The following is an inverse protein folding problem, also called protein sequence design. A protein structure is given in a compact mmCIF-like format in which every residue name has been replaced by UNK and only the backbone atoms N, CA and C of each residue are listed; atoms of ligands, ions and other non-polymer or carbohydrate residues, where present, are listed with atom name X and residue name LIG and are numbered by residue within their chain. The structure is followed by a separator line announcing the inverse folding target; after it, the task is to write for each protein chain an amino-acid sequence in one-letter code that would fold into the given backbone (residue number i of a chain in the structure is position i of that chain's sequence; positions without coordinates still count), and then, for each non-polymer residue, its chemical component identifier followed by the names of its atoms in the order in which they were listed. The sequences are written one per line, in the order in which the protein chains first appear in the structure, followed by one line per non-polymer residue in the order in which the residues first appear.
data_IF_343676446547
#
_entry.id   IF_343676446547
#
_cell.length_a   1.000
_cell.length_b   1.000
_cell.length_c   1.000
_cell.angle_alpha   90.00
_cell.angle_beta   90.00
_cell.angle_gamma   90.00
#
_symmetry.space_group_name_H-M   'P 1'
#
loop_
_entity.id
_entity.type
_entity.pdbx_description
1 polymer ?
#
# COMPACT_ATOMS: atom_id res chain seq x y z
N UNK A 1 8.85 0.58 -10.75
CA UNK A 1 9.67 1.25 -12.10
C UNK A 1 8.35 1.85 -13.07
N UNK A 2 7.52 0.58 -13.75
CA UNK A 2 6.24 0.49 -14.67
C UNK A 2 5.29 1.47 -14.30
N UNK A 3 4.78 0.50 -12.60
CA UNK A 3 3.72 1.38 -12.30
C UNK A 3 3.56 2.71 -12.23
N UNK A 4 4.54 3.32 -11.89
CA UNK A 4 4.80 4.72 -11.07
C UNK A 4 5.14 5.65 -12.32
N UNK A 5 4.69 5.72 -13.78
CA UNK A 5 5.17 6.38 -14.31
C UNK A 5 3.90 6.45 -15.45
N UNK A 6 2.88 5.86 -15.11
CA UNK A 6 1.52 5.46 -15.44
C UNK A 6 1.63 4.22 -16.86
N UNK A 7 2.99 3.23 -17.21
CA UNK A 7 2.83 2.43 -17.73
C UNK A 7 1.78 0.99 -17.42
N UNK A 8 0.98 1.13 -16.72
CA UNK A 8 0.30 0.00 -16.38
C UNK A 8 0.34 -1.30 -17.30
N UNK A 9 -0.55 -0.86 -18.51
CA UNK A 9 -0.59 -1.50 -19.77
C UNK A 9 0.72 -2.87 -19.33
N UNK A 10 2.25 -1.84 -19.63
CA UNK A 10 3.02 -2.79 -20.13
C UNK A 10 3.77 -3.10 -18.54
N UNK A 11 3.25 -2.68 -17.68
CA UNK A 11 3.82 -3.64 -16.42
C UNK A 11 2.74 -5.16 -16.09
N UNK A 12 1.39 -4.54 -16.42
CA UNK A 12 0.57 -6.00 -16.47
C UNK A 12 0.73 -7.03 -17.45
N UNK A 13 1.69 -6.61 -18.55
CA UNK A 13 1.91 -7.59 -19.70
C UNK A 13 2.95 -8.25 -19.32
N UNK A 14 4.32 -7.69 -18.55
CA UNK A 14 5.60 -8.05 -17.90
C UNK A 14 5.19 -8.96 -16.77
N UNK A 15 4.30 -8.61 -15.86
CA UNK A 15 3.59 -9.17 -15.02
C UNK A 15 3.28 -10.99 -15.22
N UNK A 16 2.75 -10.51 -16.04
CA UNK A 16 1.78 -12.16 -16.99
C UNK A 16 2.96 -12.85 -17.10
N UNK A 17 3.77 -12.45 -18.20
CA UNK A 17 4.62 -12.90 -18.78
C UNK A 17 5.52 -13.61 -17.82
N UNK A 18 6.16 -12.96 -16.84
CA UNK A 18 6.82 -13.44 -15.42
C UNK A 18 6.20 -14.61 -14.78
N UNK A 19 4.79 -14.28 -14.32
CA UNK A 19 4.26 -15.77 -13.82
C UNK A 19 3.94 -16.91 -15.30
N UNK A 20 3.75 -16.72 -16.52
CA UNK A 20 3.66 -17.87 -16.91
C UNK A 20 5.19 -18.67 -17.23
N UNK A 21 6.44 -17.81 -17.48
CA UNK A 21 7.52 -18.10 -17.27
C UNK A 21 7.69 -18.68 -16.37
N UNK A 22 7.58 -18.43 -14.82
CA UNK A 22 7.68 -19.24 -13.48
C UNK A 22 6.99 -20.60 -13.75
N UNK A 23 5.57 -20.77 -14.30
CA UNK A 23 5.15 -21.81 -14.59
C UNK A 23 5.39 -23.06 -14.90
N UNK A 24 6.24 -22.32 -16.52
CA UNK A 24 6.97 -23.02 -17.10
C UNK A 24 8.26 -23.74 -16.75
N UNK A 25 8.84 -22.86 -16.05
CA UNK A 25 10.01 -23.46 -15.28
C UNK A 25 9.85 -24.13 -13.74
N UNK A 26 8.74 -24.38 -13.66
CA UNK A 26 8.20 -25.28 -12.44
C UNK A 26 8.54 -24.29 -11.44
N UNK A 27 8.79 -22.85 -11.28
CA UNK A 27 9.96 -22.36 -10.31
C UNK A 27 8.62 -21.58 -9.21
N UNK A 28 7.66 -22.81 -8.23
CA UNK A 28 6.79 -21.87 -7.64
C UNK A 28 6.98 -20.52 -6.69
N UNK A 29 8.27 -20.18 -6.22
CA UNK A 29 8.65 -19.51 -5.28
C UNK A 29 8.68 -17.63 -6.40
N UNK A 30 9.16 -17.94 -7.83
CA UNK A 30 9.27 -16.94 -8.83
C UNK A 30 7.59 -16.60 -9.35
N UNK A 31 6.81 -17.46 -9.71
CA UNK A 31 5.31 -18.19 -9.83
C UNK A 31 4.78 -16.82 -8.90
N UNK A 32 4.75 -16.95 -7.16
CA UNK A 32 4.27 -16.72 -6.35
C UNK A 32 4.11 -14.91 -6.47
N UNK A 33 5.60 -14.93 -6.58
CA UNK A 33 6.07 -13.24 -6.69
C UNK A 33 5.41 -12.56 -7.41
N UNK A 34 5.61 -13.63 -8.75
CA UNK A 34 4.78 -12.85 -10.23
C UNK A 34 3.42 -12.71 -9.69
N UNK A 35 2.69 -13.29 -9.32
CA UNK A 35 1.20 -13.25 -8.88
C UNK A 35 0.78 -12.51 -8.12
N UNK A 36 1.77 -12.21 -6.63
CA UNK A 36 1.77 -10.85 -6.12
C UNK A 36 1.98 -9.95 -6.41
N UNK A 37 2.98 -9.34 -7.70
CA UNK A 37 3.15 -8.12 -8.17
C UNK A 37 1.72 -7.94 -9.08
N UNK A 38 1.00 -9.02 -9.56
CA UNK A 38 0.20 -8.99 -10.58
C UNK A 38 -1.19 -7.92 -9.83
N UNK A 39 -1.17 -8.91 -8.56
CA UNK A 39 -2.43 -8.62 -8.12
C UNK A 39 -2.29 -7.31 -7.15
N UNK A 40 -1.11 -6.83 -6.94
CA UNK A 40 -0.84 -5.22 -6.32
C UNK A 40 -1.20 -3.99 -7.24
N UNK A 41 -0.96 -4.36 -8.68
CA UNK A 41 -0.93 -3.69 -10.20
C UNK A 41 -2.88 -3.93 -10.27
N UNK A 42 -3.68 -4.98 -10.23
CA UNK A 42 -4.70 -5.10 -10.14
C UNK A 42 -5.73 -4.01 -8.87
N UNK A 43 -4.92 -4.35 -8.10
CA UNK A 43 -5.36 -3.56 -6.67
C UNK A 43 -5.47 -1.80 -6.74
N UNK A 44 -4.03 -1.23 -7.44
CA UNK A 44 -3.70 -0.20 -7.46
C UNK A 44 -4.76 0.36 -8.94
N UNK A 45 -4.89 -0.07 -9.68
CA UNK A 45 -6.31 -0.04 -10.81
C UNK A 45 -8.03 -0.27 -10.10
N UNK A 46 -7.82 -0.76 -9.32
CA UNK A 46 -9.66 -0.59 -8.60
C UNK A 46 -9.64 -1.87 -8.78
N UNK A 47 -9.11 -3.17 -9.73
CA UNK A 47 -9.73 -4.23 -10.16
C UNK A 47 -9.87 -5.19 -8.98
N UNK A 48 -11.02 -4.82 -8.47
CA UNK A 48 -11.33 -5.97 -6.84
C UNK A 48 -10.82 -7.47 -7.12
N UNK A 49 -12.20 -8.06 -7.64
CA UNK A 49 -12.13 -9.23 -8.40
C UNK A 49 -10.85 -9.54 -8.60
N UNK A 50 -10.25 -9.66 -9.86
CA UNK A 50 -8.80 -10.25 -10.05
C UNK A 50 -7.87 -9.86 -9.51
N UNK A 51 -8.04 -8.98 -8.83
CA UNK A 51 -7.03 -8.45 -7.25
C UNK A 51 -7.17 -9.87 -6.48
N UNK A 52 -8.41 -10.39 -6.15
CA UNK A 52 -8.57 -10.78 -5.25
C UNK A 52 -7.86 -12.57 -5.11
N UNK A 53 -8.85 -12.96 -6.46
CA UNK A 53 -8.15 -14.36 -7.20
C UNK A 53 -6.99 -14.63 -7.32
N UNK A 54 -6.50 -13.23 -7.75
CA UNK A 54 -4.92 -13.00 -7.99
C UNK A 54 -4.13 -13.56 -6.63
N UNK A 55 -4.22 -12.76 -5.71
CA UNK A 55 -3.74 -13.24 -3.93
C UNK A 55 -4.27 -14.30 -3.63
N UNK A 56 -5.11 -14.77 -3.65
CA UNK A 56 -5.71 -16.05 -3.00
C UNK A 56 -5.04 -17.26 -3.93
N UNK A 57 -4.62 -17.14 -5.17
CA UNK A 57 -3.77 -18.18 -6.22
C UNK A 57 -2.58 -17.85 -5.23
N UNK A 58 -1.78 -16.59 -5.39
CA UNK A 58 -0.59 -16.52 -4.85
C UNK A 58 -0.42 -17.34 -3.30
N UNK A 59 -1.48 -17.11 -2.30
CA UNK A 59 -1.57 -17.45 -0.68
C UNK A 59 -1.61 -19.17 -0.61
N UNK A 60 -2.58 -19.64 -1.98
CA UNK A 60 -2.22 -21.05 -2.04
C UNK A 60 -0.90 -21.90 -1.96
N UNK A 61 -0.66 -20.61 -2.85
CA UNK A 61 0.63 -21.72 -3.62
C UNK A 61 2.41 -21.27 -2.56
N UNK A 62 2.37 -19.86 -1.87
CA UNK A 62 3.10 -19.72 -0.81
C UNK A 62 3.34 -20.61 -0.05
N UNK A 63 2.34 -21.45 0.71
CA UNK A 63 1.87 -22.27 2.03
C UNK A 63 2.85 -23.13 1.86
N UNK A 64 2.90 -23.59 0.74
CA UNK A 64 3.85 -25.25 0.32
C UNK A 64 4.94 -24.53 -0.52
N UNK A 65 5.27 -23.93 -0.47
CA UNK A 65 6.60 -23.39 -1.48
C UNK A 65 7.58 -21.91 -0.67
N UNK A 66 7.25 -21.48 -0.33
CA UNK A 66 7.48 -19.90 0.00
C UNK A 66 8.12 -19.90 1.62
N UNK A 67 8.67 -19.28 1.69
CA UNK A 67 9.54 -18.84 2.79
C UNK A 67 8.46 -18.09 3.97
N UNK A 68 8.54 -18.14 5.50
CA UNK A 68 7.55 -17.43 6.03
C UNK A 68 7.40 -15.87 6.04
N UNK A 69 8.29 -15.13 5.47
CA UNK A 69 8.75 -14.03 4.99
C UNK A 69 8.26 -13.36 3.84
N UNK A 70 8.30 -14.39 2.63
CA UNK A 70 7.27 -14.63 1.32
C UNK A 70 5.75 -14.37 1.78
N UNK A 71 5.43 -15.66 2.92
CA UNK A 71 3.66 -15.76 3.73
C UNK A 71 3.04 -14.38 3.84
N UNK A 72 4.01 -13.82 4.94
CA UNK A 72 3.52 -12.68 5.71
C UNK A 72 2.83 -11.31 4.09
N UNK A 73 4.43 -11.22 3.53
CA UNK A 73 3.55 -10.25 2.79
C UNK A 73 2.40 -10.51 1.74
N UNK A 74 2.29 -11.88 1.38
CA UNK A 74 1.31 -12.36 0.30
C UNK A 74 -0.34 -12.11 1.32
N UNK A 75 -0.08 -12.63 2.79
CA UNK A 75 -1.15 -12.80 3.90
C UNK A 75 -1.51 -10.73 3.92
N UNK A 76 -0.85 -10.32 3.95
CA UNK A 76 -0.65 -8.81 4.18
C UNK A 76 -1.88 -8.20 2.96
N UNK A 77 -1.50 -8.67 1.62
CA UNK A 77 -1.82 -8.12 0.16
C UNK A 77 -3.59 -9.01 -0.15
N UNK A 78 -3.59 -10.09 1.01
CA UNK A 78 -4.96 -10.80 0.56
C UNK A 78 -5.22 -9.93 1.90
N UNK A 79 -4.96 -9.61 2.53
CA UNK A 79 -6.16 -9.05 3.65
C UNK A 79 -6.86 -7.55 3.12
N UNK A 80 -5.45 -7.00 2.28
CA UNK A 80 -6.15 -5.68 1.44
C UNK A 80 -6.93 -6.36 0.56
N UNK A 81 -6.93 -7.30 -0.26
CA UNK A 81 -7.99 -7.80 -1.40
C UNK A 81 -9.91 -8.58 -0.48
N UNK A 82 -9.31 -8.97 0.21
CA UNK A 82 -11.11 -9.39 1.23
C UNK A 82 -11.45 -7.85 1.80
N UNK A 83 -10.51 -6.84 2.06
CA UNK A 83 -11.37 -5.78 2.79
C UNK A 83 -11.93 -4.89 1.17
N UNK A 84 -11.33 -5.13 0.46
CA UNK A 84 -11.96 -4.07 -0.73
C UNK A 84 -12.89 -4.83 -1.46
N UNK A 85 -12.88 -6.14 -1.17
CA UNK A 85 -13.95 -6.97 -1.75
C UNK A 85 -15.33 -7.02 -0.68
N UNK A 86 -15.08 -6.25 0.37
CA UNK A 86 -15.90 -6.18 1.58
C UNK A 86 -16.13 -7.20 2.41
N UNK A 87 -15.10 -8.47 2.71
CA UNK A 87 -15.12 -9.56 2.99
C UNK A 87 -14.40 -9.12 4.78
N UNK A 88 -15.11 -8.19 5.38
CA UNK A 88 -14.47 -8.26 6.86
C UNK A 88 -13.20 -9.35 7.42
N UNK A 89 -14.12 -10.47 7.71
CA UNK A 89 -13.87 -11.14 8.14
C UNK A 89 -12.60 -11.97 8.04
N UNK A 90 -12.51 -12.04 6.64
CA UNK A 90 -11.30 -12.76 5.84
C UNK A 90 -10.37 -11.38 5.85
N UNK A 91 -10.36 -10.24 5.71
CA UNK A 91 -9.48 -9.52 5.86
C UNK A 91 -8.45 -9.67 7.32
N UNK A 92 -9.74 -9.23 7.84
CA UNK A 92 -8.98 -9.18 9.15
C UNK A 92 -8.27 -10.48 9.72
N UNK A 93 -8.67 -11.97 9.20
CA UNK A 93 -7.99 -13.28 9.67
C UNK A 93 -6.51 -12.73 8.82
N UNK A 94 -6.55 -12.44 7.58
CA UNK A 94 -5.68 -12.26 7.10
C UNK A 94 -4.52 -11.59 6.83
N UNK A 95 -4.83 -10.52 8.21
CA UNK A 95 -3.64 -9.11 8.60
C UNK A 95 -2.74 -9.78 10.15
N UNK A 96 -3.82 -10.60 10.78
CA UNK A 96 -3.66 -11.17 11.70
C UNK A 96 -2.30 -12.01 11.50
N UNK A 97 -2.78 -13.02 10.34
CA UNK A 97 -1.83 -13.71 9.89
C UNK A 97 -0.64 -13.66 9.35
N UNK A 98 -0.55 -12.45 8.77
CA UNK A 98 0.47 -11.71 8.44
C UNK A 98 1.75 -11.13 9.01
N UNK A 99 0.73 -10.65 10.49
CA UNK A 99 1.57 -9.91 11.58
C UNK A 99 2.06 -11.21 12.32
N UNK A 100 1.81 -12.50 12.58
CA UNK A 100 2.32 -13.48 13.07
C UNK A 100 3.35 -14.59 12.31
N UNK A 101 2.81 -14.17 10.88
CA UNK A 101 4.12 -14.74 10.02
C UNK A 101 5.68 -13.60 10.24
N UNK A 102 5.08 -12.53 9.90
CA UNK A 102 5.81 -11.55 10.24
C UNK A 102 6.96 -12.19 11.91
N UNK A 103 6.87 -11.90 12.46
CA UNK A 103 7.06 -11.75 13.87
C UNK A 103 7.86 -13.45 14.11
N UNK A 104 7.91 -14.15 13.39
CA UNK A 104 8.78 -15.55 13.27
C UNK A 104 9.77 -15.40 11.93
N UNK A 105 9.24 -14.72 11.34
CA UNK A 105 9.98 -14.69 9.92
C UNK A 105 11.62 -14.11 10.40
N UNK A 106 12.56 -14.65 9.70
CA UNK A 106 14.15 -15.02 9.86
C UNK A 106 14.27 -13.34 8.27
N UNK A 107 14.61 -11.75 8.52
CA UNK A 107 15.07 -11.52 7.11
C UNK A 107 16.44 -11.77 6.92
N UNK A 108 16.65 -11.58 5.52
CA UNK A 108 17.89 -12.37 4.47
C UNK A 108 18.06 -11.08 3.44
N UNK A 109 18.86 -10.50 3.74
CA UNK A 109 18.87 -9.03 3.06
C UNK A 109 19.37 -9.46 1.87
N UNK A 110 20.30 -10.89 2.01
CA UNK A 110 20.98 -10.89 0.32
C UNK A 110 20.01 -11.60 -0.76
N UNK A 111 19.32 -12.29 -0.32
CA UNK A 111 18.09 -12.50 -1.03
C UNK A 111 17.21 -11.33 -1.38
N UNK A 112 17.01 -10.95 -3.07
CA UNK A 112 16.17 -10.30 -3.20
C UNK A 112 14.86 -10.00 -3.18
N UNK A 113 14.31 -11.30 -2.10
CA UNK A 113 13.21 -11.14 -1.73
C UNK A 113 13.15 -11.79 0.04
N UNK A 114 14.00 -11.69 0.53
CA UNK A 114 14.65 -11.77 1.68
C UNK A 114 13.83 -11.01 2.87
N UNK A 115 13.20 -9.30 2.25
CA UNK A 115 12.82 -8.80 3.49
C UNK A 115 11.83 -8.26 2.98
N UNK A 116 11.35 -7.83 3.99
CA UNK A 116 9.84 -7.36 4.12
C UNK A 116 9.58 -6.30 5.43
N UNK A 117 10.43 -5.13 5.67
CA UNK A 117 10.04 -4.16 6.32
C UNK A 117 9.07 -3.76 7.21
N UNK A 118 8.99 -4.22 8.47
CA UNK A 118 8.05 -4.23 9.30
C UNK A 118 7.30 -2.65 9.37
N UNK A 119 7.59 -1.61 8.51
CA UNK A 119 7.05 -0.42 7.94
C UNK A 119 6.45 -0.63 6.79
N UNK A 120 6.63 -0.82 5.61
CA UNK A 120 5.81 -1.90 5.15
C UNK A 120 4.05 -2.36 5.61
N UNK A 121 4.49 -3.57 6.58
CA UNK A 121 3.67 -4.51 6.94
C UNK A 121 2.46 -3.82 7.38
N UNK A 122 2.98 -2.74 8.72
CA UNK A 122 2.26 -1.29 9.12
C UNK A 122 1.59 -0.90 8.28
N UNK A 123 2.04 -0.26 7.31
CA UNK A 123 1.61 0.75 5.92
C UNK A 123 0.25 -0.44 5.56
N UNK A 124 0.81 -1.47 4.58
CA UNK A 124 -0.52 -2.62 4.49
C UNK A 124 -1.85 -3.00 5.11
N UNK A 125 -1.27 -2.81 6.87
CA UNK A 125 -2.29 -2.99 7.40
C UNK A 125 -3.18 -2.27 7.93
N UNK A 126 -2.57 -0.56 7.66
CA UNK A 126 -3.60 0.32 7.71
C UNK A 126 -4.79 0.45 6.59
N UNK A 127 -3.98 0.44 5.11
CA UNK A 127 -4.51 0.41 4.22
C UNK A 127 -5.53 -0.62 4.17
N UNK A 128 -5.68 -1.91 4.67
CA UNK A 128 -6.54 -2.67 5.16
C UNK A 128 -7.37 -2.21 6.13
N UNK A 129 -7.06 -1.87 7.08
CA UNK A 129 -8.10 -0.67 7.86
C UNK A 129 -9.20 0.11 7.41
N UNK A 130 -8.38 0.75 6.31
CA UNK A 130 -9.22 1.83 6.04
C UNK A 130 -9.90 1.42 4.87
N UNK A 131 -9.70 0.40 4.16
CA UNK A 131 -10.72 -0.59 3.52
C UNK A 131 -12.02 -0.93 4.09
N UNK A 132 -11.74 -1.17 5.52
CA UNK A 132 -12.66 -1.94 5.95
C UNK A 132 -12.97 -0.77 7.56
N UNK A 133 -13.12 0.94 6.89
CA UNK A 133 -13.49 2.12 7.19
C UNK A 133 -13.21 2.04 8.96
N UNK A 134 -12.20 1.35 9.29
CA UNK A 134 -11.72 1.79 10.63
C UNK A 134 -10.84 2.57 10.74
N UNK A 135 -11.16 3.98 10.70
CA UNK A 135 -10.21 5.18 10.41
C UNK A 135 -9.15 5.27 11.47
N UNK A 136 -9.60 4.89 12.72
CA UNK A 136 -9.05 4.84 14.07
C UNK A 136 -7.60 3.89 14.24
N UNK A 137 -8.14 3.08 13.94
CA UNK A 137 -7.17 1.34 13.77
C UNK A 137 -5.80 2.35 12.58
N UNK A 138 -6.31 2.30 11.10
CA UNK A 138 -6.02 3.19 10.01
C UNK A 138 -4.48 3.96 10.58
N UNK A 139 -5.19 5.04 11.15
CA UNK A 139 -4.33 6.04 12.09
C UNK A 139 -3.20 5.39 12.54
N UNK A 140 -3.59 4.98 13.62
CA UNK A 140 -2.88 4.25 14.30
C UNK A 140 -1.01 3.40 13.89
N UNK A 141 -1.81 2.45 12.88
CA UNK A 141 -0.81 1.63 12.17
C UNK A 141 -0.43 2.59 10.98
N UNK A 142 -0.80 3.67 10.07
CA UNK A 142 0.45 4.76 9.37
C UNK A 142 1.41 5.03 10.54
N UNK A 143 1.08 5.09 11.39
CA UNK A 143 1.87 5.96 12.38
C UNK A 143 2.96 5.18 13.06
N UNK A 144 2.64 4.05 12.97
CA UNK A 144 3.54 3.08 13.44
C UNK A 144 4.56 2.69 11.89
N UNK A 145 3.67 2.56 10.68
CA UNK A 145 4.25 2.64 9.78
C UNK A 145 5.81 3.94 9.95
N UNK A 146 5.02 5.03 9.79
CA UNK A 146 5.95 5.99 9.60
C UNK A 146 6.93 6.32 10.73
N UNK A 147 6.90 5.62 11.99
CA UNK A 147 7.98 5.25 13.08
C UNK A 147 9.46 4.36 12.49
N UNK A 148 8.62 3.04 11.87
CA UNK A 148 9.61 2.29 11.67
C UNK A 148 10.51 2.58 9.91
N UNK A 149 9.90 3.75 9.43
CA UNK A 149 10.27 4.13 8.27
C UNK A 149 12.56 4.85 8.17
N UNK A 150 12.50 4.18 7.58
CA UNK A 150 14.23 4.86 7.42
C UNK A 150 14.21 5.88 6.55
N UNK A 151 15.25 6.51 7.15
CA UNK A 151 15.21 8.42 6.77
C UNK A 151 15.21 8.61 5.24
N UNK A 152 16.11 7.63 4.34
CA UNK A 152 15.94 7.54 2.94
C UNK A 152 14.77 7.46 2.47
N UNK A 153 13.53 6.35 2.69
CA UNK A 153 12.29 6.17 2.62
C UNK A 153 11.13 7.05 1.95
N UNK A 154 11.88 8.56 1.29
CA UNK A 154 11.17 9.71 1.15
C UNK A 154 9.96 9.42 0.66
N UNK A 155 10.02 8.86 -0.26
CA UNK A 155 8.31 8.36 -1.21
C UNK A 155 7.57 7.45 -0.49
N UNK A 156 8.03 6.83 0.35
CA UNK A 156 7.15 6.03 1.19
C UNK A 156 6.73 6.79 2.25
N UNK A 157 7.67 7.51 2.54
CA UNK A 157 6.62 8.07 3.63
C UNK A 157 6.63 9.18 2.88
N UNK A 158 6.29 9.71 2.44
CA UNK A 158 5.27 10.65 1.12
C UNK A 158 3.51 10.28 1.36
N UNK A 159 3.80 9.10 0.66
CA UNK A 159 2.52 8.48 0.40
C UNK A 159 1.86 7.68 1.67
N UNK A 160 2.60 7.92 2.71
CA UNK A 160 2.13 6.69 3.87
C UNK A 160 1.44 8.62 4.59
N UNK A 161 2.03 9.89 4.53
CA UNK A 161 1.74 10.52 5.17
C UNK A 161 0.45 11.26 4.61
N UNK A 162 0.31 11.15 3.38
CA UNK A 162 -0.88 11.88 2.43
C UNK A 162 -2.30 10.67 3.23
N UNK A 163 -1.73 8.98 2.92
CA UNK A 163 -3.16 8.53 3.27
C UNK A 163 -3.40 8.71 4.93
N UNK A 164 -2.52 8.70 5.64
CA UNK A 164 -3.10 9.03 7.07
C UNK A 164 -3.54 10.58 7.23
N UNK A 165 -3.77 11.52 6.51
CA UNK A 165 -4.21 13.21 6.50
C UNK A 165 -5.70 12.31 6.06
N UNK A 166 -5.66 11.77 4.80
CA UNK A 166 -7.19 11.32 4.27
C UNK A 166 -7.80 10.46 5.54
N UNK A 167 -7.04 9.80 6.32
CA UNK A 167 -7.52 8.63 7.33
C UNK A 167 -8.20 10.17 8.34
N UNK A 168 -7.53 10.92 9.03
CA UNK A 168 -7.99 12.53 10.28
C UNK A 168 -8.92 13.28 9.35
N UNK A 169 -8.90 13.43 8.34
CA UNK A 169 -9.86 13.88 7.82
C UNK A 169 -11.73 13.04 8.00
N UNK A 170 -11.31 11.79 7.19
CA UNK A 170 -12.44 11.33 7.64
C UNK A 170 -13.17 10.53 8.69
N UNK A 171 -12.02 10.95 9.80
CA UNK A 171 -12.45 10.93 11.41
C UNK A 171 -12.95 12.11 11.94
N UNK A 172 -13.06 13.50 11.11
CA UNK A 172 -13.37 14.78 11.36
C UNK A 172 -12.71 15.71 11.99
N UNK A 173 -11.14 14.94 12.09
CA UNK A 173 -10.08 15.90 12.37
C UNK A 173 -9.18 16.77 11.57
N UNK A 174 -9.90 17.97 11.15
CA UNK A 174 -9.48 18.64 9.47
C UNK A 174 -7.92 19.02 10.00
N UNK A 175 -7.68 20.05 11.32
CA UNK A 175 -6.44 20.85 11.57
C UNK A 175 -5.15 19.41 11.97
N UNK A 176 -5.52 18.50 12.21
CA UNK A 176 -4.89 17.08 12.61
C UNK A 176 -4.66 16.65 10.88
N UNK A 177 -5.29 16.91 10.21
CA UNK A 177 -5.10 16.45 8.86
C UNK A 177 -4.44 17.21 7.83
N UNK A 178 -4.64 18.31 8.08
CA UNK A 178 -4.29 19.58 7.47
C UNK A 178 -2.48 19.36 7.69
N UNK A 179 -2.02 19.58 9.16
CA UNK A 179 -1.15 19.59 9.70
C UNK A 179 -0.35 18.42 9.34
N UNK A 180 -0.57 17.07 8.98
CA UNK A 180 -0.41 15.74 8.05
C UNK A 180 0.12 16.25 6.77
N UNK A 181 -0.81 16.72 6.09
CA UNK A 181 -0.94 17.08 4.75
C UNK A 181 0.30 18.10 4.25
N UNK A 182 0.50 18.99 5.37
CA UNK A 182 1.60 20.35 5.35
C UNK A 182 2.62 19.96 5.16
N UNK A 183 3.10 18.31 5.75
CA UNK A 183 4.46 17.45 5.71
C UNK A 183 4.56 17.00 4.68
N UNK A 184 3.30 16.20 4.10
CA UNK A 184 3.09 15.82 2.44
C UNK A 184 4.16 16.79 1.57
N UNK A 185 3.50 17.90 1.63
CA UNK A 185 3.76 18.76 0.52
C UNK A 185 5.47 19.24 0.79
N UNK A 186 5.55 19.10 1.93
CA UNK A 186 6.97 19.27 2.09
C UNK A 186 8.56 18.06 1.60
N UNK A 187 7.46 17.09 1.61
CA UNK A 187 7.92 15.76 0.78
C UNK A 187 7.70 15.60 -0.54
N UNK A 188 7.42 15.96 -0.70
CA UNK A 188 6.29 16.16 -2.39
C UNK A 188 7.43 16.06 -3.26
N UNK A 189 8.12 17.66 -3.32
CA UNK A 189 8.74 18.25 -4.50
C UNK A 189 10.13 17.24 -4.76
N UNK A 190 10.67 17.02 -6.28
CA UNK A 190 11.32 16.11 -6.23
C UNK A 190 11.14 14.29 -6.70
N UNK A 191 9.80 14.10 -5.71
CA UNK A 191 9.07 12.63 -6.24
C UNK A 191 8.48 12.12 -7.31
N UNK A 192 9.33 11.89 -8.18
CA UNK A 192 8.53 11.37 -9.36
C UNK A 192 7.94 9.69 -8.98
N UNK A 193 6.89 10.11 -8.88
CA UNK A 193 5.69 9.10 -8.74
C UNK A 193 4.38 9.23 -8.78
N UNK A 194 3.73 9.06 -10.04
CA UNK A 194 2.45 8.58 -9.75
C UNK A 194 1.37 8.88 -9.08
N UNK A 195 1.86 7.70 -8.22
CA UNK A 195 0.82 7.70 -6.83
C UNK A 195 0.65 8.90 -5.33
N UNK A 196 1.55 9.51 -5.97
CA UNK A 196 2.38 10.63 -5.65
C UNK A 196 1.32 11.69 -5.49
N UNK A 197 1.37 11.91 -7.15
CA UNK A 197 0.49 12.84 -7.93
C UNK A 197 -0.67 12.83 -7.56
N UNK A 198 -1.33 11.59 -7.54
CA UNK A 198 -2.70 11.28 -7.33
C UNK A 198 -2.99 11.67 -5.86
N UNK A 199 -1.93 11.46 -4.93
CA UNK A 199 -2.86 11.69 -3.42
C UNK A 199 -2.74 13.23 -3.65
N UNK A 200 -2.13 14.03 -3.97
CA UNK A 200 -1.95 15.54 -4.45
C UNK A 200 -3.53 16.17 -4.80
N UNK A 201 -3.81 14.96 -5.85
CA UNK A 201 -4.75 15.33 -6.46
C UNK A 201 -6.17 15.13 -5.80
N UNK A 202 -6.19 13.83 -4.60
CA UNK A 202 -7.10 13.31 -3.93
C UNK A 202 -7.38 14.79 -2.50
N UNK A 203 -5.73 15.18 -2.11
CA UNK A 203 -5.78 16.11 -0.86
C UNK A 203 -6.88 17.26 -1.45
N UNK A 204 -6.63 17.86 -2.60
CA UNK A 204 -7.36 18.83 -3.29
C UNK A 204 -8.56 19.05 -3.26
N UNK A 205 -9.60 17.15 -3.93
CA UNK A 205 -10.74 17.22 -4.23
C UNK A 205 -11.04 16.91 -2.40
N UNK A 206 -10.46 16.50 -1.64
CA UNK A 206 -10.92 16.14 -0.12
C UNK A 206 -11.33 17.62 0.49
N UNK A 207 -10.22 18.78 -0.02
CA UNK A 207 -10.81 19.85 0.98
C UNK A 207 -11.48 20.91 0.52
N UNK A 208 -12.12 20.68 -0.90
CA UNK A 208 -13.31 21.39 -1.79
C UNK A 208 -14.06 22.03 -1.00
N UNK A 209 -14.45 20.90 0.31
CA UNK A 209 -15.82 21.24 1.05
C UNK A 209 -15.61 22.56 2.38
N UNK A 210 -14.23 22.45 2.53
CA UNK A 210 -13.44 23.11 3.73
C UNK A 210 -13.15 24.55 2.84
N UNK A 211 -13.06 24.76 1.92
CA UNK A 211 -12.12 25.75 1.27
C UNK A 211 -12.60 27.67 1.68
N UNK A 212 -13.36 27.88 2.77
CA UNK A 212 -13.41 28.82 3.35
C UNK A 212 -12.47 28.98 4.65
N UNK A 213 -11.96 27.65 5.02
CA UNK A 213 -10.89 27.90 5.81
C UNK A 213 -9.47 28.17 5.82
N UNK A 214 -9.44 28.80 6.73
CA UNK A 214 -8.20 29.77 6.06
C UNK A 214 -6.76 28.75 5.89
N UNK A 215 -6.82 27.81 7.11
CA UNK A 215 -5.36 26.90 6.55
C UNK A 215 -5.75 26.22 5.80
N UNK A 216 -6.85 26.22 4.63
CA UNK A 216 -6.80 24.81 3.98
C UNK A 216 -6.26 25.86 2.21
N UNK A 217 -6.62 27.60 2.55
CA UNK A 217 -6.43 28.45 1.39
C UNK A 217 -5.25 28.16 1.80
N UNK A 218 -4.31 28.29 2.37
CA UNK A 218 -2.81 28.24 2.60
C UNK A 218 -2.13 27.34 2.02
N UNK A 219 -3.03 25.92 2.56
CA UNK A 219 -2.33 24.91 2.14
C UNK A 219 -2.81 24.53 0.16
N UNK A 220 -3.77 25.00 0.04
CA UNK A 220 -3.77 24.86 -1.81
C UNK A 220 -2.94 25.74 -2.43
N UNK A 221 -3.04 27.18 -1.79
CA UNK A 221 -1.65 27.80 -2.75
C UNK A 221 -0.50 27.52 -2.44
N UNK A 222 0.07 26.79 -1.59
CA UNK A 222 1.28 25.76 -1.62
C UNK A 222 1.42 24.77 -2.52
N UNK A 223 0.16 24.18 -2.26
CA UNK A 223 0.01 22.74 -3.45
C UNK A 223 -0.01 23.25 -5.11
N UNK A 224 -0.44 24.77 -5.05
CA UNK A 224 -0.47 25.24 -6.59
C UNK A 224 0.61 25.26 -7.32
N UNK A 225 1.91 25.59 -6.20
CA UNK A 225 3.16 25.60 -6.64
C UNK A 225 3.85 24.61 -6.58
N UNK A 226 3.40 23.27 -6.82
CA UNK A 226 4.35 22.09 -7.03
C UNK A 226 4.02 21.06 -8.45
#
# INVERSE_FOLDING_TARGET
MCADVHAHALAQHYHRTAAHLAAEAEAPNTYTIALRALAAHALDLGHQQPALALTEQAAATATRHSSTLTQSFIQSQLALAHARARNRSHALLALHNAEVLHSKAEQNPADPFGSYPTAALHFQGARTLTALKDHAAADRAFRSSLRARAPQARRARALTVALLAESQLLQGNLEESLTTWKRFLIDYPGLRSARAAASLTTMRQALRPYSTHPDVALLEEQAATL
#
